data_IF_043100311421
#
_entry.id   IF_043100311421
#
_cell.length_a   1.000
_cell.length_b   1.000
_cell.length_c   1.000
_cell.angle_alpha   90.00
_cell.angle_beta   90.00
_cell.angle_gamma   90.00
#
_symmetry.space_group_name_H-M   'P 1'
#
loop_
_entity.id
_entity.type
_entity.pdbx_description
1 polymer ?
#
# COMPACT_ATOMS: atom_id res chain seq x y z
N UNK A 1 -7.66 1.11 31.59
CA UNK A 1 -7.24 0.80 29.88
C UNK A 1 -6.87 -0.45 30.16
N UNK A 2 -6.81 -1.04 29.13
CA UNK A 2 -6.61 -2.31 28.57
C UNK A 2 -5.27 -2.46 27.85
N UNK A 3 -4.76 -3.36 27.58
CA UNK A 3 -3.64 -4.08 27.29
C UNK A 3 -3.33 -4.78 26.01
N UNK A 4 -3.05 -4.19 24.80
CA UNK A 4 -3.42 -5.46 23.29
C UNK A 4 -1.56 -5.35 23.19
N UNK A 5 -1.59 -6.92 23.53
CA UNK A 5 -0.65 -7.62 23.06
C UNK A 5 -0.48 -7.74 21.68
N UNK A 6 0.80 -7.16 20.53
CA UNK A 6 0.88 -7.71 19.01
C UNK A 6 2.13 -7.78 19.02
N UNK A 7 2.34 -8.73 18.61
CA UNK A 7 4.37 -9.42 18.30
C UNK A 7 4.63 -9.17 19.52
N UNK A 8 6.01 -7.71 19.84
CA UNK A 8 6.62 -7.42 20.21
C UNK A 8 6.12 -6.48 20.48
N UNK A 9 4.80 -5.36 20.54
CA UNK A 9 4.80 -4.74 21.14
C UNK A 9 3.34 -4.71 22.76
N UNK A 10 3.35 -3.87 23.28
CA UNK A 10 1.76 -3.35 24.13
C UNK A 10 1.26 -2.17 23.43
N UNK A 11 -0.03 -1.86 23.40
CA UNK A 11 -0.44 -1.07 22.81
C UNK A 11 -1.43 -0.60 23.84
N UNK A 12 -2.11 0.68 24.67
CA UNK A 12 -2.66 0.95 25.28
C UNK A 12 -3.84 1.62 24.51
N UNK A 13 -5.34 0.62 25.03
CA UNK A 13 -6.47 0.70 24.98
C UNK A 13 -7.42 1.41 25.85
N UNK A 14 -8.26 2.11 25.80
CA UNK A 14 -9.75 2.34 25.98
C UNK A 14 -10.66 1.38 25.63
N UNK A 15 -11.39 1.35 27.15
CA UNK A 15 -12.83 0.31 26.97
C UNK A 15 -13.89 0.81 25.46
N UNK A 16 -14.31 -0.03 25.33
CA UNK A 16 -14.89 0.16 23.42
C UNK A 16 -14.33 0.36 22.03
N UNK A 17 -13.22 0.52 22.45
CA UNK A 17 -12.45 1.28 21.30
C UNK A 17 -12.16 -0.36 20.46
N UNK A 18 -12.22 0.53 18.98
CA UNK A 18 -12.42 -0.49 17.37
C UNK A 18 -10.70 -1.31 17.55
N UNK A 19 -11.07 -2.61 17.64
CA UNK A 19 -9.36 -3.27 17.56
C UNK A 19 -8.62 -2.59 15.98
N UNK A 20 -9.60 -2.71 14.80
CA UNK A 20 -9.07 -2.26 13.74
C UNK A 20 -8.38 -0.77 13.68
N UNK A 21 -9.09 0.56 14.69
CA UNK A 21 -8.45 1.42 14.65
C UNK A 21 -7.03 1.83 15.55
N UNK A 22 -7.20 1.09 16.31
CA UNK A 22 -5.91 0.99 17.52
C UNK A 22 -4.88 0.71 16.41
N UNK A 23 -5.18 -0.49 15.73
CA UNK A 23 -3.99 -1.27 15.44
C UNK A 23 -3.67 -0.49 13.81
N UNK A 24 -4.45 -0.22 13.13
CA UNK A 24 -3.97 0.80 11.94
C UNK A 24 -3.42 2.27 12.23
N UNK A 25 -3.75 3.43 13.39
CA UNK A 25 -3.09 4.01 14.65
C UNK A 25 -1.75 3.88 14.84
N UNK A 26 -1.24 2.33 15.09
CA UNK A 26 -0.16 2.00 15.03
C UNK A 26 0.90 1.25 14.39
N UNK A 27 0.31 1.39 13.35
CA UNK A 27 1.30 1.00 12.20
C UNK A 27 1.01 -0.37 11.49
N UNK A 28 0.16 -1.10 12.26
CA UNK A 28 -0.36 -2.50 11.92
C UNK A 28 -0.81 -2.49 10.48
N UNK A 29 -0.63 -3.45 9.50
CA UNK A 29 -1.63 -3.16 8.03
C UNK A 29 -2.72 -4.43 8.44
N UNK A 30 -3.62 -3.84 8.39
CA UNK A 30 -4.96 -4.44 8.38
C UNK A 30 -5.85 -4.98 6.70
N UNK A 31 -6.44 -5.33 6.55
CA UNK A 31 -7.24 -5.89 4.88
C UNK A 31 -8.35 -5.59 5.20
N UNK A 32 -8.81 -3.79 4.90
CA UNK A 32 -10.35 -3.68 5.28
C UNK A 32 -11.03 -2.84 3.88
N UNK A 33 -11.02 -3.58 2.73
CA UNK A 33 -11.55 -2.41 1.69
C UNK A 33 -12.58 -2.75 1.91
N UNK A 34 -13.31 -3.05 2.75
CA UNK A 34 -15.16 -1.84 2.96
C UNK A 34 -14.69 -0.38 4.20
N UNK A 35 -13.53 -0.24 4.46
CA UNK A 35 -13.76 0.66 5.42
C UNK A 35 -13.94 0.71 6.76
N UNK A 36 -14.24 -0.72 6.98
CA UNK A 36 -14.88 -0.99 8.77
C UNK A 36 -16.15 -1.57 8.82
N UNK A 37 -16.97 -1.30 7.73
CA UNK A 37 -18.44 -1.64 7.46
C UNK A 37 -18.58 -3.06 7.54
N UNK A 38 -17.48 -3.91 8.03
CA UNK A 38 -18.24 -5.65 8.34
C UNK A 38 -18.52 -6.38 7.30
N UNK A 39 -18.51 -5.98 6.00
CA UNK A 39 -19.27 -6.05 5.00
C UNK A 39 -18.41 -7.75 4.26
N UNK A 40 -16.36 -6.69 4.08
CA UNK A 40 -16.13 -7.88 2.82
C UNK A 40 -15.30 -9.27 3.94
N UNK A 41 -15.21 -9.20 5.17
CA UNK A 41 -14.64 -10.39 6.24
C UNK A 41 -13.24 -10.01 6.01
N UNK A 42 -12.41 -9.31 5.10
CA UNK A 42 -11.13 -9.46 4.95
C UNK A 42 -10.09 -8.89 5.57
N UNK A 43 -10.43 -8.19 6.97
CA UNK A 43 -9.89 -7.59 8.08
C UNK A 43 -9.94 -8.61 9.22
N UNK A 44 -9.86 -10.22 8.67
CA UNK A 44 -9.94 -11.09 10.02
C UNK A 44 -8.66 -11.06 10.76
N UNK A 45 -8.38 -11.03 11.91
CA UNK A 45 -7.17 -11.67 12.74
C UNK A 45 -7.77 -12.01 13.78
N UNK A 46 -6.43 -12.49 14.83
CA UNK A 46 -6.74 -13.91 16.11
C UNK A 46 -7.02 -13.10 17.08
N UNK A 47 -7.87 -13.21 17.70
CA UNK A 47 -8.20 -12.47 19.32
C UNK A 47 -8.09 -13.45 20.22
N UNK A 48 -7.14 -13.69 21.22
CA UNK A 48 -7.17 -14.53 22.41
C UNK A 48 -7.40 -15.89 21.93
N UNK A 49 -6.72 -16.52 20.36
CA UNK A 49 -7.07 -17.62 19.56
C UNK A 49 -8.14 -17.47 19.04
N UNK A 50 -9.31 -16.96 18.93
CA UNK A 50 -10.36 -16.83 18.12
C UNK A 50 -10.37 -15.96 16.71
N UNK A 51 -10.99 -15.98 15.71
CA UNK A 51 -10.40 -15.73 14.64
C UNK A 51 -11.92 -14.26 14.61
N UNK A 52 -11.66 -12.81 14.47
CA UNK A 52 -13.11 -12.18 14.34
C UNK A 52 -12.13 -11.24 13.64
N UNK A 53 -13.19 -10.04 13.08
CA UNK A 53 -13.53 -8.92 12.30
C UNK A 53 -12.88 -7.86 12.97
N UNK A 54 -11.83 -7.48 13.04
CA UNK A 54 -10.87 -6.41 13.55
C UNK A 54 -11.83 -5.53 13.70
N UNK A 55 -12.47 -4.87 12.56
CA UNK A 55 -13.42 -3.77 12.26
C UNK A 55 -14.62 -3.91 13.02
N UNK A 56 -14.92 -5.18 13.50
CA UNK A 56 -16.35 -5.42 14.20
C UNK A 56 -15.78 -5.35 15.97
N UNK A 57 -14.54 -5.30 16.10
CA UNK A 57 -14.27 -5.83 17.75
C UNK A 57 -13.94 -4.24 18.56
N UNK A 58 -15.30 -4.54 19.12
CA UNK A 58 -15.10 -3.57 20.42
C UNK A 58 -14.27 -3.92 21.62
N UNK A 59 -12.60 -3.96 22.35
CA UNK A 59 -12.11 -3.39 23.18
C UNK A 59 -12.31 -3.65 24.59
N UNK A 60 -12.79 -4.49 25.49
CA UNK A 60 -12.86 -4.90 26.74
C UNK A 60 -12.81 -6.00 27.89
N UNK A 61 -11.17 -5.62 27.33
CA UNK A 61 -10.47 -6.54 28.38
C UNK A 61 -8.87 -6.44 27.44
N UNK A 62 -8.50 -6.90 28.52
CA UNK A 62 -6.45 -7.18 27.98
C UNK A 62 -6.73 -8.23 27.10
N UNK A 63 -6.20 -8.31 25.88
CA UNK A 63 -6.21 -9.39 24.43
C UNK A 63 -4.94 -9.02 24.05
N UNK A 64 -4.75 -10.63 23.37
CA UNK A 64 -3.56 -11.05 22.62
C UNK A 64 -4.01 -11.06 20.63
N UNK A 65 -3.47 -10.38 20.04
CA UNK A 65 -3.57 -10.16 18.65
C UNK A 65 -2.99 -10.72 17.94
N UNK A 66 -3.29 -11.34 16.89
CA UNK A 66 -2.19 -11.90 16.08
C UNK A 66 -3.02 -11.57 14.48
N UNK A 67 -2.12 -10.99 13.81
CA UNK A 67 -2.58 -10.50 12.48
C UNK A 67 -1.78 -11.55 11.54
N UNK A 68 -2.73 -11.82 10.74
CA UNK A 68 -2.11 -13.34 9.86
C UNK A 68 -1.01 -12.40 8.93
N UNK A 69 0.19 -13.21 8.75
CA UNK A 69 1.06 -12.28 7.78
C UNK A 69 0.82 -12.14 6.89
N UNK A 70 1.33 -11.38 5.65
CA UNK A 70 1.55 -11.21 4.86
C UNK A 70 2.75 -10.21 4.96
N UNK A 71 3.67 -10.76 4.60
CA UNK A 71 5.60 -9.87 3.59
C UNK A 71 5.48 -8.32 4.11
N UNK A 72 5.89 -8.31 5.50
CA UNK A 72 6.52 -7.01 5.32
C UNK A 72 7.79 -7.22 5.22
N UNK A 73 8.26 -6.24 4.39
CA UNK A 73 9.75 -5.63 4.44
C UNK A 73 9.84 -4.11 4.78
N UNK A 74 10.19 -3.86 5.77
CA UNK A 74 11.47 -3.10 6.38
C UNK A 74 11.44 -1.68 5.82
N UNK A 75 11.21 -0.98 6.71
CA UNK A 75 12.09 0.42 6.54
C UNK A 75 13.59 1.06 6.15
N UNK A 76 13.09 2.20 5.95
CA UNK A 76 14.19 3.31 5.50
C UNK A 76 14.41 3.67 3.91
N UNK A 77 13.84 4.39 3.67
CA UNK A 77 14.64 4.98 2.44
C UNK A 77 14.38 6.69 1.95
N UNK A 78 15.33 7.31 1.77
CA UNK A 78 15.89 8.76 1.04
C UNK A 78 14.53 8.52 -0.15
N UNK A 79 14.09 9.80 -0.19
CA UNK A 79 12.79 9.90 -1.38
C UNK A 79 13.81 10.24 -2.54
N UNK A 80 13.90 9.24 -3.83
CA UNK A 80 14.46 9.29 -4.58
C UNK A 80 13.41 9.78 -5.72
N UNK A 81 13.82 11.43 -6.08
CA UNK A 81 13.23 12.07 -7.54
C UNK A 81 13.38 10.77 -8.74
N UNK A 82 12.29 11.04 -9.44
CA UNK A 82 12.50 9.87 -10.77
C UNK A 82 13.87 10.54 -11.72
N UNK A 83 14.80 9.90 -10.99
CA UNK A 83 15.74 10.41 -12.34
C UNK A 83 15.55 10.29 -13.48
N UNK A 84 15.72 11.10 -14.13
CA UNK A 84 15.73 10.98 -15.90
C UNK A 84 17.27 10.43 -16.09
N UNK A 85 17.44 9.22 -16.47
CA UNK A 85 18.80 8.75 -16.97
C UNK A 85 18.73 8.92 -18.60
N UNK A 86 19.53 9.49 -19.15
CA UNK A 86 19.85 9.54 -20.50
C UNK A 86 21.57 8.76 -20.68
N UNK A 87 21.11 7.46 -21.31
CA UNK A 87 22.11 6.74 -22.40
C UNK A 87 21.85 5.20 -22.26
N UNK A 88 22.10 5.24 -23.72
CA UNK A 88 21.17 4.04 -25.09
C UNK A 88 21.52 2.90 -25.12
N UNK A 89 21.74 2.37 -24.03
CA UNK A 89 22.22 0.93 -23.71
C UNK A 89 21.76 -0.17 -23.20
N UNK A 90 20.38 -0.30 -23.55
CA UNK A 90 20.01 -1.53 -22.85
C UNK A 90 18.95 -1.94 -23.66
N UNK A 91 19.00 -3.48 -24.49
CA UNK A 91 17.85 -3.95 -24.77
C UNK A 91 17.08 -4.53 -23.72
N UNK A 92 16.37 -3.86 -22.50
CA UNK A 92 15.06 -4.09 -21.57
C UNK A 92 14.66 -2.68 -21.42
N UNK A 93 13.33 -2.69 -21.21
CA UNK A 93 12.25 -1.44 -20.57
C UNK A 93 11.81 -2.15 -19.93
N UNK A 94 11.10 -0.93 -18.62
CA UNK A 94 10.69 -1.45 -17.34
C UNK A 94 8.95 -0.66 -17.71
N UNK A 95 7.91 -2.17 -17.82
CA UNK A 95 6.65 -1.66 -17.57
C UNK A 95 5.96 -1.67 -15.99
N UNK A 96 5.55 -0.67 -15.87
CA UNK A 96 4.54 -0.18 -14.22
C UNK A 96 3.07 -0.02 -14.56
N UNK A 97 2.16 -1.23 -14.56
CA UNK A 97 1.10 -1.14 -14.08
C UNK A 97 0.36 -0.54 -12.79
N UNK A 98 0.09 1.10 -12.52
CA UNK A 98 -0.83 1.45 -11.39
C UNK A 98 -1.89 0.99 -11.45
N UNK A 99 -2.32 -0.07 -10.83
CA UNK A 99 -3.97 -0.63 -10.80
C UNK A 99 -3.86 -0.14 -9.27
N UNK A 100 -5.89 -0.12 -9.18
CA UNK A 100 -6.60 0.37 -7.81
C UNK A 100 -6.02 -0.26 -6.46
N UNK A 101 -5.60 -1.84 -6.82
CA UNK A 101 -5.14 -2.03 -5.83
C UNK A 101 -4.05 -3.07 -5.86
N UNK A 102 -3.37 -3.17 -7.08
CA UNK A 102 -2.46 -3.50 -7.20
C UNK A 102 -1.40 -2.88 -8.07
N UNK A 103 0.20 -3.09 -8.12
CA UNK A 103 1.07 -2.56 -8.81
C UNK A 103 1.56 -3.25 -9.23
N UNK A 104 1.90 -3.90 -11.00
CA UNK A 104 2.78 -4.30 -11.07
C UNK A 104 3.82 -4.08 -12.07
N UNK A 105 5.07 -4.47 -12.11
CA UNK A 105 6.29 -3.69 -12.36
C UNK A 105 7.18 -5.41 -13.39
N UNK A 106 7.17 -4.82 -14.61
CA UNK A 106 7.83 -5.98 -15.30
C UNK A 106 9.34 -5.47 -15.82
N UNK A 107 10.54 -6.42 -16.00
CA UNK A 107 11.48 -6.22 -17.02
C UNK A 107 10.93 -6.97 -17.93
N UNK A 108 10.90 -6.11 -19.33
CA UNK A 108 10.93 -6.75 -20.43
C UNK A 108 11.73 -6.29 -21.38
N UNK A 109 12.20 -7.43 -22.13
CA UNK A 109 13.15 -7.62 -23.49
C UNK A 109 12.78 -6.66 -24.72
N UNK A 110 13.34 -5.51 -25.36
CA UNK A 110 13.19 -4.96 -26.35
C UNK A 110 13.10 -5.94 -27.58
N UNK A 111 13.35 -6.71 -27.57
CA UNK A 111 14.41 -7.43 -29.18
C UNK A 111 13.28 -8.56 -29.22
N UNK A 112 11.85 -9.14 -28.27
CA UNK A 112 10.60 -9.70 -28.58
C UNK A 112 9.43 -9.52 -27.67
N UNK A 113 10.07 -8.71 -26.79
CA UNK A 113 8.56 -7.96 -25.97
C UNK A 113 8.39 -8.84 -24.57
N UNK A 114 9.13 -9.68 -24.43
CA UNK A 114 9.12 -11.13 -23.45
C UNK A 114 9.44 -10.07 -22.39
N UNK A 115 8.42 -10.91 -20.66
CA UNK A 115 8.98 -10.33 -19.43
C UNK A 115 9.89 -10.99 -18.93
N UNK A 116 11.16 -10.71 -18.31
CA UNK A 116 12.21 -11.27 -17.74
C UNK A 116 11.82 -11.52 -16.66
N UNK A 117 11.60 -10.19 -16.21
CA UNK A 117 10.92 -10.46 -14.52
C UNK A 117 9.63 -9.68 -14.35
N UNK A 118 8.84 -9.83 -13.61
CA UNK A 118 7.57 -9.49 -12.81
C UNK A 118 7.76 -9.69 -11.16
N UNK A 119 7.50 -8.20 -10.76
CA UNK A 119 7.16 -8.77 -9.30
C UNK A 119 5.83 -7.46 -9.33
N UNK A 120 5.07 -7.54 -8.11
CA UNK A 120 3.41 -7.51 -8.31
C UNK A 120 3.42 -7.28 -6.51
N UNK A 121 2.62 -6.09 -6.23
CA UNK A 121 2.57 -5.71 -4.89
C UNK A 121 1.03 -5.13 -5.20
N UNK A 122 0.30 -5.33 -3.44
CA UNK A 122 -0.58 -4.27 -3.12
C UNK A 122 -0.66 -2.93 -3.23
N UNK A 123 -1.36 -2.08 -3.62
CA UNK A 123 -0.83 -0.66 -3.96
C UNK A 123 -1.34 -0.20 -2.60
N UNK A 124 -0.02 0.55 -1.92
CA UNK A 124 -0.08 1.34 -0.76
C UNK A 124 -0.56 2.19 -0.69
N UNK A 125 -1.25 3.19 -1.46
CA UNK A 125 -2.30 4.01 -1.42
C UNK A 125 -3.57 3.59 -0.88
N UNK A 126 -3.72 2.22 -0.55
CA UNK A 126 -4.80 1.93 0.31
C UNK A 126 -4.85 2.37 1.82
N UNK A 127 -4.11 3.00 2.34
CA UNK A 127 -4.01 3.15 3.24
C UNK A 127 -4.79 4.75 3.89
N UNK A 128 -5.08 5.38 2.29
CA UNK A 128 -5.76 6.44 2.33
C UNK A 128 -7.05 6.28 1.88
N UNK A 129 -7.35 5.06 1.12
CA UNK A 129 -8.84 5.10 0.95
C UNK A 129 -8.72 3.59 0.13
N UNK A 130 -9.75 2.89 0.20
CA UNK A 130 -9.97 1.44 -0.05
C UNK A 130 -10.51 1.14 -1.79
N UNK A 131 -10.98 2.11 -2.25
CA UNK A 131 -11.02 2.50 -3.70
C UNK A 131 -10.76 3.97 -4.53
N UNK A 132 -10.82 3.86 -5.84
CA UNK A 132 -10.71 5.43 -6.29
C UNK A 132 -11.66 6.76 -5.63
N UNK A 133 -12.61 6.31 -5.42
CA UNK A 133 -13.72 7.33 -5.14
C UNK A 133 -13.26 7.89 -3.35
N UNK A 134 -13.01 6.90 -2.63
CA UNK A 134 -12.21 7.04 -0.96
C UNK A 134 -11.07 7.59 -0.98
N UNK A 135 -10.35 7.50 -2.23
CA UNK A 135 -9.30 8.30 -2.31
C UNK A 135 -8.83 9.70 -2.61
N UNK A 136 -9.84 9.47 -3.40
CA UNK A 136 -10.52 11.01 -4.43
C UNK A 136 -11.19 12.15 -3.14
N UNK A 137 -12.03 11.52 -2.06
CA UNK A 137 -12.37 12.57 -1.19
C UNK A 137 -11.06 12.69 0.00
N UNK A 138 -10.24 11.30 0.28
CA UNK A 138 -8.98 11.70 1.20
C UNK A 138 -8.46 13.36 0.34
N UNK A 139 -8.13 13.00 -0.99
CA UNK A 139 -7.66 14.00 -1.12
C UNK A 139 -8.21 15.23 -1.36
N UNK A 140 -9.50 15.50 -1.57
CA UNK A 140 -10.55 16.67 -1.53
C UNK A 140 -10.05 17.42 0.37
N UNK A 141 -10.42 16.39 0.78
CA UNK A 141 -10.12 17.02 2.12
C UNK A 141 -8.61 17.37 2.70
N UNK A 142 -7.87 16.87 2.00
CA UNK A 142 -6.26 16.78 2.12
C UNK A 142 -5.41 17.46 1.39
N UNK A 143 -4.46 16.59 0.95
CA UNK A 143 -3.87 17.10 -0.44
C UNK A 143 -3.17 15.37 -1.02
N UNK A 144 -2.93 15.62 -2.17
CA UNK A 144 -2.26 14.47 -3.37
C UNK A 144 -0.77 13.70 -2.52
N UNK A 145 -0.50 14.80 -2.05
CA UNK A 145 1.28 14.59 -1.86
C UNK A 145 1.31 12.80 -0.59
N UNK A 146 0.52 12.48 0.24
CA UNK A 146 0.82 11.47 0.94
C UNK A 146 -0.10 10.24 -0.12
N UNK A 147 -0.65 10.33 -1.16
CA UNK A 147 -1.07 9.64 -1.96
C UNK A 147 0.14 9.25 -3.08
N UNK A 148 0.89 10.28 -3.54
CA UNK A 148 1.90 10.50 -4.45
C UNK A 148 3.68 9.75 -3.59
N UNK A 149 3.56 10.08 -2.23
CA UNK A 149 4.80 9.51 -1.90
C UNK A 149 4.40 8.13 -1.09
N UNK A 150 3.30 7.56 -0.90
CA UNK A 150 3.10 6.24 -0.99
C UNK A 150 3.30 5.59 -2.29
N UNK A 151 2.75 5.94 -3.68
CA UNK A 151 3.47 5.51 -4.76
C UNK A 151 4.84 5.28 -5.12
N UNK A 152 5.61 6.76 -4.71
CA UNK A 152 6.74 7.01 -5.29
C UNK A 152 7.70 5.71 -4.29
N UNK A 153 7.47 5.66 -3.12
CA UNK A 153 8.36 5.09 -2.44
C UNK A 153 7.78 3.24 -2.44
N UNK A 154 6.99 2.75 -2.93
CA UNK A 154 6.68 1.70 -3.29
C UNK A 154 7.35 1.03 -4.23
N UNK A 155 7.36 2.08 -5.73
CA UNK A 155 7.47 1.76 -6.82
C UNK A 155 9.43 1.60 -6.76
N UNK A 156 10.14 2.71 -5.98
CA UNK A 156 11.71 2.21 -5.71
C UNK A 156 11.94 0.95 -5.05
N UNK A 157 11.14 0.26 -4.18
CA UNK A 157 11.08 -0.50 -3.56
C UNK A 157 11.10 -1.66 -4.72
N UNK A 158 9.77 -1.53 -5.56
CA UNK A 158 9.81 -2.79 -6.50
C UNK A 158 10.75 -2.55 -7.72
N UNK A 159 11.54 -1.70 -8.06
CA UNK A 159 12.55 -1.22 -8.98
C UNK A 159 14.14 -2.04 -8.37
N UNK A 160 14.37 -1.97 -6.48
CA UNK A 160 15.29 -3.02 -6.09
C UNK A 160 15.11 -4.07 -6.15
N UNK A 161 13.84 -4.34 -5.59
CA UNK A 161 13.09 -5.89 -5.83
C UNK A 161 13.30 -6.46 -7.01
N UNK A 162 13.25 -5.82 -8.10
CA UNK A 162 13.82 -6.16 -9.74
C UNK A 162 14.69 -6.37 -10.40
N UNK A 163 15.97 -5.97 -9.57
CA UNK A 163 17.60 -5.53 -9.62
C UNK A 163 17.74 -5.06 -10.89
N UNK A 164 16.28 -3.14 -10.86
CA UNK A 164 17.02 -2.41 -11.85
C UNK A 164 18.00 -1.74 -11.66
N UNK A 165 19.46 -2.53 -11.62
CA UNK A 165 21.01 -1.76 -11.65
C UNK A 165 21.18 -0.89 -12.72
N UNK A 166 20.25 -0.82 -13.96
CA UNK A 166 21.22 -0.40 -15.01
C UNK A 166 20.01 0.91 -15.40
N UNK A 167 19.77 2.43 -16.07
CA UNK A 167 19.22 3.15 -16.43
C UNK A 167 18.26 2.19 -17.86
N UNK A 168 16.93 2.80 -17.30
CA UNK A 168 16.30 1.58 -17.93
C UNK A 168 14.55 2.94 -18.72
N UNK A 169 14.19 2.78 -19.64
CA UNK A 169 13.18 3.62 -19.99
C UNK A 169 11.79 2.92 -18.88
N UNK A 170 10.91 3.91 -17.98
CA UNK A 170 10.41 3.29 -17.78
C UNK A 170 8.83 3.74 -18.22
N UNK A 171 8.32 2.82 -18.37
CA UNK A 171 6.81 2.84 -19.38
C UNK A 171 5.73 2.67 -18.27
N UNK A 172 4.83 3.73 -17.93
CA UNK A 172 3.72 3.91 -16.63
C UNK A 172 2.43 3.92 -17.20
N UNK A 173 1.26 2.55 -16.68
CA UNK A 173 0.16 2.98 -17.11
C UNK A 173 -0.59 2.85 -15.90
N UNK A 174 -1.92 3.43 -15.98
CA UNK A 174 -3.07 3.19 -14.87
C UNK A 174 -4.18 3.84 -15.85
N UNK A 175 -5.68 3.48 -14.36
CA UNK A 175 -6.48 4.57 -15.03
C UNK A 175 -6.07 5.86 -14.58
N UNK A 176 -7.13 7.01 -14.75
CA UNK A 176 -6.74 8.05 -14.83
C UNK A 176 -6.60 8.90 -13.04
N UNK A 177 -7.08 8.37 -12.28
CA UNK A 177 -7.15 8.82 -10.54
C UNK A 177 -5.74 8.26 -10.02
N UNK A 178 -5.17 7.28 -10.60
CA UNK A 178 -3.63 6.54 -10.19
C UNK A 178 -2.76 7.37 -11.06
N UNK A 179 -2.78 8.11 -12.39
CA UNK A 179 -1.50 8.53 -12.87
C UNK A 179 -1.84 10.07 -12.14
N UNK A 180 -2.64 10.61 -11.73
CA UNK A 180 -2.87 12.04 -11.30
C UNK A 180 -2.43 12.03 -10.04
N UNK A 181 -2.45 11.37 -9.36
CA UNK A 181 -1.64 10.93 -7.78
C UNK A 181 -0.02 10.38 -8.07
N UNK A 182 0.17 9.92 -9.42
CA UNK A 182 1.62 9.53 -9.43
C UNK A 182 2.18 10.70 -9.82
N UNK A 183 1.88 11.61 -10.75
CA UNK A 183 1.90 13.24 -11.41
C UNK A 183 2.03 14.01 -10.06
N UNK A 184 1.69 13.49 -8.86
CA UNK A 184 1.13 14.05 -7.91
C UNK A 184 0.31 15.59 -8.29
N UNK A 185 -0.93 15.29 -9.01
CA UNK A 185 -1.98 16.39 -9.43
C UNK A 185 -3.31 15.93 -8.83
N UNK A 186 -3.85 16.77 -8.37
CA UNK A 186 -5.43 17.02 -7.69
C UNK A 186 -5.97 16.08 -8.76
N UNK A 187 -6.76 15.05 -8.10
CA UNK A 187 -8.08 14.15 -8.71
C UNK A 187 -9.41 14.82 -8.28
N UNK A 188 -9.46 15.43 -7.70
CA UNK A 188 -10.74 15.93 -7.10
C UNK A 188 -11.87 16.18 -7.41
N UNK A 189 -11.32 16.81 -9.02
CA UNK A 189 -12.28 16.98 -10.10
C UNK A 189 -12.43 15.76 -10.53
N UNK A 190 -12.12 14.84 -10.55
CA UNK A 190 -12.94 13.08 -11.53
C UNK A 190 -13.91 12.26 -10.77
N UNK A 191 -14.30 13.08 -9.04
CA UNK A 191 -15.32 12.21 -9.12
C UNK A 191 -15.91 13.28 -7.89
#
# INVERSE_FOLDING_TARGET
MFKVKIENSILPAFQGENLRELLIKNGFYINSPCGGNGTCGKCIVTVNGERVKSCCYSISSDISVVIPEKEEILSSRKVAEIVKYTNDNNDIVLCLDIGTSTLALAMVSKADGKALKVVTKTNAQRVFGADVISRIDYCKKNSVAPLKDALINQINNMLEEIDASKPCSLFVSGNTCMLHFFFGKDASSLG
#
